data_IF_639268197101
#
_entry.id   IF_639268197101
#
_cell.length_a   1.000
_cell.length_b   1.000
_cell.length_c   1.000
_cell.angle_alpha   90.00
_cell.angle_beta   90.00
_cell.angle_gamma   90.00
#
_symmetry.space_group_name_H-M   'P 1'
#
loop_
_entity.id
_entity.type
_entity.pdbx_description
1 polymer ?
#
# COMPACT_ATOMS: atom_id res chain seq x y z
N UNK A 1 24.67 -18.42 -1.02
CA UNK A 1 24.07 -17.36 -1.70
C UNK A 1 23.85 -16.21 -0.57
N UNK A 2 23.78 -14.65 -0.67
CA UNK A 2 23.61 -13.90 0.04
C UNK A 2 21.63 -14.08 0.04
N UNK A 3 21.49 -13.51 1.18
CA UNK A 3 19.56 -13.53 1.16
C UNK A 3 18.95 -12.02 0.18
N UNK A 4 19.83 -11.15 -0.04
CA UNK A 4 19.66 -10.46 -0.86
C UNK A 4 19.07 -11.04 -2.55
N UNK A 5 19.63 -12.42 -2.54
CA UNK A 5 19.79 -13.37 -4.09
C UNK A 5 18.39 -13.40 -4.31
N UNK A 6 17.94 -13.81 -2.90
CA UNK A 6 16.50 -14.55 -3.03
C UNK A 6 15.57 -13.94 -3.09
N UNK A 7 16.15 -12.02 -3.33
CA UNK A 7 14.67 -11.26 -3.83
C UNK A 7 14.42 -10.89 -5.32
N UNK A 8 15.73 -11.05 -6.27
CA UNK A 8 15.55 -11.57 -7.53
C UNK A 8 13.95 -12.03 -8.33
N UNK A 9 13.82 -13.36 -7.73
CA UNK A 9 12.46 -14.20 -8.15
C UNK A 9 11.38 -13.32 -7.70
N UNK A 10 11.31 -12.73 -6.61
CA UNK A 10 10.34 -11.89 -6.11
C UNK A 10 9.88 -10.65 -6.92
N UNK A 11 11.22 -9.61 -7.46
CA UNK A 11 10.96 -8.67 -8.34
C UNK A 11 10.38 -9.22 -9.54
N UNK A 12 11.09 -10.45 -10.22
CA UNK A 12 10.67 -10.81 -12.06
C UNK A 12 9.18 -10.88 -11.32
N UNK A 13 8.27 -11.30 -10.08
CA UNK A 13 7.19 -11.84 -10.15
C UNK A 13 6.08 -11.10 -10.06
N UNK A 14 6.79 -9.64 -9.61
CA UNK A 14 5.88 -8.45 -9.32
C UNK A 14 6.12 -7.91 -10.71
N UNK A 15 7.04 -7.81 -11.33
CA UNK A 15 7.03 -6.99 -13.01
C UNK A 15 6.38 -7.86 -14.00
N UNK A 16 6.57 -9.81 -13.87
CA UNK A 16 5.88 -10.27 -14.06
C UNK A 16 4.43 -10.60 -14.43
N UNK A 17 3.62 -10.70 -13.58
CA UNK A 17 2.54 -10.13 -13.50
C UNK A 17 2.10 -8.81 -14.31
N UNK A 18 2.83 -7.80 -13.61
CA UNK A 18 2.12 -6.27 -14.32
C UNK A 18 2.65 -5.85 -15.93
N UNK A 19 3.58 -7.25 -16.36
CA UNK A 19 3.62 -7.10 -17.96
C UNK A 19 2.70 -8.12 -18.17
N UNK A 20 2.02 -9.05 -18.38
CA UNK A 20 0.70 -10.01 -18.40
C UNK A 20 -0.56 -8.90 -18.29
N UNK A 21 -0.70 -8.11 -17.35
CA UNK A 21 -1.51 -7.41 -17.13
C UNK A 21 -1.59 -5.87 -18.35
N UNK A 22 -0.42 -5.39 -18.35
CA UNK A 22 -0.21 -4.80 -19.38
C UNK A 22 -0.58 -4.86 -20.83
N UNK A 23 0.10 -6.45 -21.11
CA UNK A 23 -0.48 -6.83 -22.49
C UNK A 23 -2.15 -7.44 -22.68
N UNK A 24 -2.51 -7.39 -21.67
CA UNK A 24 -4.09 -7.50 -21.66
C UNK A 24 -5.04 -6.02 -21.89
N UNK A 25 -4.48 -5.31 -20.97
CA UNK A 25 -5.45 -3.96 -20.81
C UNK A 25 -4.84 -2.93 -21.40
N UNK A 26 -3.62 -2.96 -21.80
CA UNK A 26 -3.11 -1.65 -22.84
C UNK A 26 -3.44 -1.53 -24.25
N UNK A 27 -4.12 -2.97 -24.55
CA UNK A 27 -4.35 -2.39 -26.11
C UNK A 27 -6.17 -2.43 -26.04
N UNK A 28 -6.79 -2.72 -25.25
CA UNK A 28 -7.77 -2.77 -24.67
C UNK A 28 -8.57 -1.05 -24.31
N UNK A 29 -7.17 -0.13 -23.87
CA UNK A 29 -7.28 0.86 -23.20
C UNK A 29 -8.29 0.73 -22.10
N UNK A 30 -8.16 0.08 -20.74
CA UNK A 30 -9.10 -0.78 -19.83
C UNK A 30 -8.36 -0.43 -18.78
N UNK A 31 -8.15 0.46 -18.03
CA UNK A 31 -8.14 1.14 -16.80
C UNK A 31 -8.75 0.54 -15.79
N UNK A 32 -9.95 -0.46 -15.57
CA UNK A 32 -10.88 -0.53 -14.58
C UNK A 32 -10.27 -1.37 -13.62
N UNK A 33 -9.30 -2.04 -14.02
CA UNK A 33 -8.38 -3.04 -13.41
C UNK A 33 -7.12 -2.91 -12.65
N UNK A 34 -6.80 -1.80 -12.92
CA UNK A 34 -5.66 -1.06 -12.53
C UNK A 34 -5.12 -1.41 -10.90
N UNK A 35 -6.06 -1.08 -9.91
CA UNK A 35 -5.61 -1.39 -9.00
C UNK A 35 -5.99 -2.42 -8.26
N UNK A 36 -6.72 -3.84 -9.18
CA UNK A 36 -6.51 -5.02 -8.53
C UNK A 36 -5.49 -5.59 -9.41
N UNK A 37 -4.73 -5.07 -10.31
CA UNK A 37 -3.57 -5.42 -11.03
C UNK A 37 -2.60 -5.12 -9.87
N UNK A 38 -2.61 -3.80 -8.84
CA UNK A 38 -1.21 -3.84 -7.39
C UNK A 38 -1.73 -4.88 -6.71
N UNK A 39 -2.88 -5.14 -6.35
CA UNK A 39 -3.33 -5.74 -5.11
C UNK A 39 -3.05 -7.16 -5.44
N UNK A 40 -3.38 -7.46 -6.85
CA UNK A 40 -2.92 -9.10 -7.29
C UNK A 40 -0.97 -9.25 -6.84
N UNK A 41 -0.28 -8.06 -7.58
CA UNK A 41 0.99 -7.69 -7.64
C UNK A 41 1.22 -8.02 -5.83
N UNK A 42 0.93 -7.33 -4.74
CA UNK A 42 1.49 -7.13 -3.92
C UNK A 42 1.07 -8.51 -3.03
N UNK A 43 0.03 -9.56 -3.39
CA UNK A 43 -0.62 -10.39 -3.01
C UNK A 43 0.29 -11.64 -3.63
N UNK A 44 0.65 -11.88 -4.32
CA UNK A 44 1.87 -12.73 -5.19
C UNK A 44 3.05 -12.68 -5.16
N UNK A 45 3.36 -11.18 -5.06
CA UNK A 45 5.12 -11.39 -5.01
C UNK A 45 5.28 -11.33 -3.21
N UNK A 46 4.14 -11.10 -2.19
CA UNK A 46 3.96 -11.91 -0.79
C UNK A 46 3.89 -13.29 -1.14
N UNK A 47 3.47 -14.06 -1.56
CA UNK A 47 3.15 -15.48 -1.64
C UNK A 47 4.20 -15.97 -2.38
N UNK A 48 5.38 -15.19 -3.44
CA UNK A 48 6.39 -15.88 -4.08
C UNK A 48 7.54 -15.97 -2.97
N UNK A 49 7.60 -14.63 -2.08
CA UNK A 49 8.46 -14.33 -1.17
C UNK A 49 9.09 -15.67 0.18
N UNK A 50 7.77 -15.70 0.49
CA UNK A 50 7.81 -16.49 1.10
C UNK A 50 7.64 -18.28 0.82
N UNK A 51 7.15 -18.70 -0.21
CA UNK A 51 7.56 -20.26 -0.73
C UNK A 51 8.93 -20.41 -1.43
N UNK A 52 9.26 -18.60 -2.31
CA UNK A 52 10.63 -19.32 -2.89
C UNK A 52 11.35 -20.05 -2.49
N UNK A 53 11.61 -20.19 -1.12
CA UNK A 53 13.09 -20.64 -0.33
C UNK A 53 12.85 -21.87 -0.45
N UNK A 54 11.64 -22.43 -0.21
CA UNK A 54 11.21 -23.72 -0.45
C UNK A 54 11.39 -24.44 -2.11
N UNK A 55 10.40 -23.45 -2.60
CA UNK A 55 10.55 -24.40 -3.88
C UNK A 55 12.05 -24.14 -4.77
N UNK A 56 12.61 -23.79 -4.39
CA UNK A 56 14.17 -23.25 -4.76
C UNK A 56 15.18 -24.85 -4.12
N UNK A 57 14.67 -24.92 -2.67
CA UNK A 57 15.40 -26.23 -2.28
C UNK A 57 14.69 -27.77 -2.87
N UNK A 58 13.76 -27.50 -2.89
CA UNK A 58 12.64 -28.86 -3.68
C UNK A 58 13.43 -28.80 -5.16
N UNK A 59 13.43 -28.12 -6.22
CA UNK A 59 13.60 -28.03 -7.73
C UNK A 59 14.87 -27.57 -7.77
N UNK A 60 15.42 -27.00 -7.25
CA UNK A 60 17.12 -26.80 -7.83
C UNK A 60 18.42 -27.65 -6.91
N UNK A 61 17.95 -27.70 -5.80
CA UNK A 61 18.68 -28.40 -4.77
C UNK A 61 18.48 -29.78 -4.67
N UNK A 62 17.19 -30.48 -4.87
CA UNK A 62 16.77 -31.97 -5.15
C UNK A 62 16.71 -32.10 -3.52
N UNK A 63 15.99 -31.12 -2.55
CA UNK A 63 15.64 -32.09 -0.98
C UNK A 63 14.15 -32.04 -1.36
N UNK A 64 14.28 -33.40 -1.17
CA UNK A 64 12.74 -33.96 -1.18
C UNK A 64 11.66 -33.41 -0.11
N UNK A 65 10.28 -32.94 -0.03
CA UNK A 65 9.15 -32.24 1.11
C UNK A 65 8.21 -31.69 0.41
N UNK A 66 7.03 -31.68 1.15
CA UNK A 66 6.03 -31.35 0.54
C UNK A 66 6.19 -29.72 1.41
N UNK A 67 5.22 -29.08 0.69
CA UNK A 67 4.97 -27.30 0.34
C UNK A 67 4.94 -27.44 1.93
N UNK A 68 5.44 -26.17 2.64
CA UNK A 68 5.23 -25.85 4.35
C UNK A 68 4.23 -25.66 4.52
N UNK A 69 3.15 -25.64 5.55
CA UNK A 69 1.91 -25.62 6.40
C UNK A 69 2.41 -24.15 6.86
N UNK A 70 1.52 -23.44 6.75
CA UNK A 70 1.18 -21.68 6.84
C UNK A 70 1.32 -21.52 8.51
N UNK A 71 1.40 -22.28 9.34
CA UNK A 71 1.86 -22.51 10.44
C UNK A 71 3.40 -22.95 10.99
N UNK A 72 4.02 -23.46 9.67
CA UNK A 72 5.01 -23.60 10.04
C UNK A 72 6.37 -22.35 9.67
N UNK A 73 6.07 -21.01 8.88
CA UNK A 73 6.77 -20.08 9.05
C UNK A 73 6.59 -19.17 10.30
N UNK A 74 7.73 -18.31 10.36
CA UNK A 74 7.78 -17.57 11.89
C UNK A 74 6.35 -16.44 11.98
N UNK A 75 6.20 -16.34 13.13
CA UNK A 75 5.02 -15.57 13.67
C UNK A 75 5.23 -14.10 13.14
N UNK A 76 6.36 -13.60 12.65
CA UNK A 76 6.62 -12.48 12.35
C UNK A 76 6.09 -12.40 10.53
N UNK A 77 6.90 -13.23 10.12
CA UNK A 77 6.54 -13.10 8.95
C UNK A 77 5.25 -13.76 8.34
N UNK A 78 4.46 -14.21 9.51
CA UNK A 78 2.93 -14.44 9.26
C UNK A 78 1.84 -13.19 9.65
N UNK A 79 2.27 -12.50 10.17
CA UNK A 79 2.00 -10.95 10.97
C UNK A 79 1.90 -10.23 9.87
N UNK A 80 3.09 -10.06 8.87
CA UNK A 80 3.51 -8.81 8.26
C UNK A 80 2.64 -9.27 6.69
N UNK A 81 2.96 -10.99 6.37
CA UNK A 81 2.15 -10.85 4.98
C UNK A 81 0.34 -10.96 5.52
N UNK A 82 0.01 -10.81 6.72
CA UNK A 82 -1.46 -10.99 6.81
C UNK A 82 -1.86 -9.60 6.83
N UNK A 83 -0.62 -8.57 7.18
CA UNK A 83 -1.08 -7.27 6.91
C UNK A 83 -0.85 -6.28 5.72
N UNK A 84 -0.19 -7.01 5.15
CA UNK A 84 -0.33 -6.32 4.01
C UNK A 84 -1.02 -7.44 2.93
N UNK A 85 -1.63 -8.65 3.05
CA UNK A 85 -2.86 -9.13 2.78
C UNK A 85 -4.20 -8.13 2.95
N UNK A 86 -4.32 -8.09 4.31
CA UNK A 86 -5.81 -7.39 4.73
C UNK A 86 -5.39 -6.02 3.81
N UNK A 87 -4.23 -5.32 3.80
CA UNK A 87 -4.60 -3.99 3.41
C UNK A 87 -4.80 -3.92 2.07
N UNK A 88 -3.93 -4.77 1.46
CA UNK A 88 -4.02 -5.23 -0.02
C UNK A 88 -5.67 -6.03 -0.59
N UNK A 89 -6.18 -6.40 0.41
CA UNK A 89 -7.40 -6.88 -0.19
C UNK A 89 -8.37 -5.92 -0.26
N UNK A 90 -8.50 -4.71 1.02
CA UNK A 90 -9.21 -3.89 1.52
C UNK A 90 -9.00 -3.00 0.33
N UNK A 91 -8.03 -2.22 0.53
CA UNK A 91 -7.81 -1.11 -0.26
C UNK A 91 -8.06 -1.37 -2.39
N UNK A 92 -7.46 -2.71 -2.56
CA UNK A 92 -7.88 -3.05 -3.97
C UNK A 92 -9.29 -3.24 -4.38
N UNK A 93 -10.09 -3.80 -3.15
CA UNK A 93 -11.66 -4.15 -3.50
C UNK A 93 -12.26 -2.68 -3.67
N UNK A 94 -11.80 -1.97 -2.54
CA UNK A 94 -12.30 -0.75 -2.76
C UNK A 94 -12.42 0.59 -3.83
N UNK A 95 -10.84 0.17 -4.15
CA UNK A 95 -10.65 1.29 -4.80
C UNK A 95 -11.25 0.46 -6.57
N UNK A 96 -11.17 -0.72 -6.89
CA UNK A 96 -11.93 -1.06 -8.20
C UNK A 96 -13.47 -0.94 -8.27
N UNK A 97 -14.37 -1.08 -7.05
CA UNK A 97 -15.34 -1.30 -6.55
C UNK A 97 -15.98 0.21 -7.09
N UNK A 98 -14.85 1.06 -6.76
CA UNK A 98 -15.44 2.92 -7.03
C UNK A 98 -14.59 2.59 -8.81
N UNK A 99 -13.71 2.42 -8.91
CA UNK A 99 -13.39 2.57 -10.77
C UNK A 99 -14.42 1.97 -11.70
N UNK A 100 -14.86 1.14 -11.39
CA UNK A 100 -15.94 0.40 -12.06
C UNK A 100 -17.26 1.12 -12.36
N UNK A 101 -17.99 1.22 -10.45
CA UNK A 101 -18.86 1.96 -10.13
C UNK A 101 -18.63 3.59 -11.16
N UNK A 102 -17.96 4.19 -11.19
CA UNK A 102 -17.51 5.70 -11.97
C UNK A 102 -17.47 5.82 -13.36
N UNK A 103 -17.09 4.56 -13.97
CA UNK A 103 -17.27 4.16 -15.25
C UNK A 103 -15.65 4.03 -16.03
N UNK A 104 -14.66 4.30 -15.10
CA UNK A 104 -13.75 4.46 -14.69
C UNK A 104 -12.20 5.09 -13.79
N UNK A 105 -11.16 5.63 -14.14
CA UNK A 105 -10.77 6.76 -12.89
C UNK A 105 -10.03 7.55 -14.60
N UNK A 106 -10.23 9.21 -13.81
CA UNK A 106 -9.72 10.49 -14.66
C UNK A 106 -8.39 10.18 -14.64
N UNK A 107 -7.86 9.70 -13.53
CA UNK A 107 -6.32 9.85 -13.91
C UNK A 107 -5.66 9.70 -15.15
N UNK A 108 -6.41 8.26 -15.86
CA UNK A 108 -6.42 7.57 -16.99
C UNK A 108 -6.21 7.93 -18.28
N UNK A 109 -7.96 8.97 -18.12
CA UNK A 109 -8.20 9.25 -19.17
C UNK A 109 -7.74 10.21 -20.58
N UNK A 110 -6.40 10.55 -20.37
CA UNK A 110 -5.72 11.00 -21.47
C UNK A 110 -4.66 9.60 -21.77
N UNK A 111 -4.23 9.17 -20.03
CA UNK A 111 -2.92 8.32 -20.51
C UNK A 111 -3.59 6.97 -21.31
N UNK A 112 -4.64 6.31 -21.06
CA UNK A 112 -4.91 5.09 -21.25
C UNK A 112 -4.94 5.17 -23.52
N UNK A 113 -5.04 6.47 -23.99
CA UNK A 113 -4.51 6.50 -25.33
C UNK A 113 -3.38 6.43 -26.32
N UNK A 114 -1.98 6.45 -25.17
CA UNK A 114 -1.37 6.61 -25.44
C UNK A 114 -0.89 4.92 -24.75
N UNK A 115 -0.24 4.25 -26.15
CA UNK A 115 0.19 2.95 -25.16
C UNK A 115 1.38 2.61 -24.77
N UNK A 116 2.37 3.67 -24.90
CA UNK A 116 3.65 3.95 -24.02
C UNK A 116 3.54 4.25 -22.71
N UNK A 117 2.75 5.32 -22.72
CA UNK A 117 2.72 6.08 -21.43
C UNK A 117 1.27 5.17 -20.60
N UNK A 118 0.52 4.23 -21.02
CA UNK A 118 -0.06 3.35 -20.42
C UNK A 118 0.41 2.58 -19.75
N UNK A 119 1.17 1.86 -20.84
CA UNK A 119 2.41 0.58 -20.33
C UNK A 119 3.29 0.89 -19.24
N UNK A 120 4.31 2.33 -18.86
CA UNK A 120 4.62 3.12 -18.31
C UNK A 120 3.87 2.81 -16.68
N UNK A 121 2.76 3.15 -16.73
CA UNK A 121 1.93 3.05 -15.24
C UNK A 121 1.55 1.29 -14.87
N UNK A 122 1.78 1.16 -15.57
CA UNK A 122 1.65 -1.17 -15.36
C UNK A 122 3.22 -1.35 -14.71
N UNK A 123 4.29 -0.74 -15.35
CA UNK A 123 5.57 -0.71 -14.84
C UNK A 123 5.80 0.02 -13.50
N UNK A 124 5.56 1.04 -13.75
CA UNK A 124 5.50 2.25 -11.87
C UNK A 124 4.68 1.30 -11.08
N UNK A 125 3.58 0.79 -11.61
CA UNK A 125 2.55 -0.28 -10.29
C UNK A 125 4.06 -1.15 -9.96
N UNK A 126 4.86 -1.90 -10.75
CA UNK A 126 5.58 -2.98 -10.33
C UNK A 126 6.61 -2.10 -9.73
N UNK A 127 7.09 -1.20 -9.51
CA UNK A 127 8.12 -0.66 -9.30
C UNK A 127 7.66 -0.46 -7.79
N UNK A 128 6.23 0.59 -7.62
CA UNK A 128 5.51 0.20 -6.53
C UNK A 128 5.27 -0.74 -5.42
N UNK A 129 5.09 -1.97 -6.40
CA UNK A 129 4.58 -3.37 -5.04
C UNK A 129 6.04 -3.62 -4.71
N UNK A 130 6.98 -3.77 -5.32
CA UNK A 130 8.64 -4.03 -4.84
C UNK A 130 8.99 -3.10 -3.91
N UNK A 131 9.11 -1.40 -3.92
CA UNK A 131 9.88 -0.98 -3.21
C UNK A 131 8.70 -0.72 -1.06
N UNK A 132 7.40 -0.98 -1.93
CA UNK A 132 6.46 -0.21 -0.29
C UNK A 132 6.29 -1.69 -0.04
N UNK A 133 6.47 -2.87 -0.57
CA UNK A 133 6.24 -4.23 -0.23
C UNK A 133 8.05 -4.60 0.43
N UNK A 134 8.82 -4.41 -0.18
CA UNK A 134 10.08 -4.67 0.30
C UNK A 134 10.46 -4.74 2.14
N UNK A 135 10.16 -4.17 2.87
CA UNK A 135 10.08 -5.38 4.28
C UNK A 135 9.42 -6.55 4.48
N UNK A 136 8.30 -6.37 3.65
CA UNK A 136 7.70 -7.99 4.38
C UNK A 136 8.84 -8.84 3.32
N UNK A 137 9.11 -8.80 1.86
CA UNK A 137 9.75 -9.45 1.14
C UNK A 137 11.16 -9.85 1.36
N UNK A 138 11.92 -9.19 2.60
CA UNK A 138 13.18 -9.48 2.91
C UNK A 138 12.51 -10.18 4.38
N UNK A 139 11.76 -9.77 4.84
CA UNK A 139 11.54 -10.76 6.19
C UNK A 139 10.78 -12.49 5.69
N UNK A 140 10.28 -12.55 4.52
CA UNK A 140 9.92 -13.65 4.14
C UNK A 140 10.68 -14.75 3.19
N UNK A 141 11.82 -13.89 2.67
CA UNK A 141 12.65 -14.77 2.27
C UNK A 141 13.87 -15.39 3.02
N UNK A 142 14.09 -14.99 4.44
CA UNK A 142 14.62 -15.99 5.63
C UNK A 142 14.20 -16.92 6.07
N UNK A 143 14.81 -18.20 6.50
CA UNK A 143 13.96 -19.63 6.77
C UNK A 143 13.28 -19.30 8.71
N UNK A 144 12.46 -19.81 8.30
CA UNK A 144 11.52 -19.34 9.89
C UNK A 144 12.38 -19.52 11.24
N UNK A 145 13.53 -20.58 11.50
CA UNK A 145 14.38 -20.85 12.51
C UNK A 145 15.27 -20.07 12.85
N UNK A 146 15.30 -19.16 11.49
CA UNK A 146 16.36 -17.90 11.98
C UNK A 146 15.97 -16.49 11.98
N UNK A 147 14.08 -16.35 12.29
CA UNK A 147 13.89 -15.49 13.03
C UNK A 147 13.99 -15.22 14.91
N UNK A 148 14.32 -13.89 15.29
CA UNK A 148 14.22 -13.99 16.27
C UNK A 148 12.55 -13.48 16.68
N UNK A 149 12.32 -14.34 18.36
CA UNK A 149 11.22 -14.42 19.09
C UNK A 149 10.42 -12.72 18.92
N UNK A 150 8.83 -13.10 18.78
CA UNK A 150 8.70 -11.53 18.93
C UNK A 150 8.81 -10.94 20.13
N UNK A 151 9.38 -9.79 20.40
CA UNK A 151 10.04 -9.02 21.26
C UNK A 151 8.52 -7.54 21.58
N UNK A 152 8.51 -7.04 22.60
CA UNK A 152 7.75 -5.84 22.85
C UNK A 152 7.42 -4.67 21.82
N UNK A 153 8.78 -4.51 20.92
CA UNK A 153 8.65 -3.91 19.93
C UNK A 153 7.75 -4.14 19.18
N UNK A 154 7.73 -5.45 18.80
CA UNK A 154 6.99 -6.09 17.50
C UNK A 154 5.64 -6.49 17.94
N UNK A 155 4.96 -5.99 18.89
CA UNK A 155 3.44 -6.03 19.48
C UNK A 155 3.64 -4.40 19.65
N UNK A 156 4.31 -3.23 19.47
CA UNK A 156 4.24 -2.24 19.55
C UNK A 156 4.19 -1.25 18.16
N UNK A 157 4.71 -2.32 17.25
CA UNK A 157 4.43 -1.61 15.55
C UNK A 157 3.51 -2.34 15.18
N UNK A 158 2.80 -3.63 15.52
CA UNK A 158 1.42 -4.50 15.49
C UNK A 158 0.56 -3.70 15.82
N UNK A 159 0.78 -3.03 16.82
CA UNK A 159 -0.44 -1.26 16.97
C UNK A 159 -0.37 -0.42 16.46
N UNK A 160 0.72 -0.12 15.99
CA UNK A 160 0.80 0.91 14.65
C UNK A 160 0.05 0.67 13.66
N UNK A 161 0.78 -0.64 13.00
CA UNK A 161 -0.45 -1.04 11.86
C UNK A 161 -2.12 -1.34 12.23
N UNK A 162 -2.47 -1.66 13.12
CA UNK A 162 -3.70 -2.29 13.44
C UNK A 162 -4.38 -0.67 13.51
N UNK A 163 -3.77 0.43 14.35
CA UNK A 163 -4.61 1.67 14.58
C UNK A 163 -4.30 2.25 13.37
N UNK A 164 -3.35 2.50 12.64
CA UNK A 164 -3.26 3.09 11.21
C UNK A 164 -4.33 2.26 10.23
N UNK A 165 -4.33 1.18 10.36
CA UNK A 165 -5.59 0.18 9.53
C UNK A 165 -6.94 0.64 9.54
N UNK A 166 -7.75 1.04 11.32
CA UNK A 166 -8.48 1.37 11.37
C UNK A 166 -9.16 2.93 11.21
N UNK A 167 -7.91 3.60 11.48
CA UNK A 167 -7.74 4.89 11.03
C UNK A 167 -8.17 5.41 9.62
N UNK A 168 -7.48 4.32 8.42
CA UNK A 168 -8.01 4.27 7.23
C UNK A 168 -9.04 3.84 6.81
N UNK A 169 -9.44 2.66 7.46
CA UNK A 169 -11.27 2.51 7.41
C UNK A 169 -12.29 2.93 8.16
N UNK A 170 -11.91 4.15 8.64
CA UNK A 170 -13.15 4.95 9.50
C UNK A 170 -13.22 6.18 8.55
N UNK A 171 -11.87 6.31 8.08
CA UNK A 171 -11.67 7.52 7.35
C UNK A 171 -12.67 7.51 5.67
N UNK A 172 -12.60 6.43 5.39
CA UNK A 172 -13.27 6.32 4.23
C UNK A 172 -14.31 5.92 4.03
N UNK A 173 -14.85 5.21 5.16
CA UNK A 173 -16.06 4.99 5.74
C UNK A 173 -17.33 6.03 5.91
N UNK A 174 -16.48 7.03 6.37
CA UNK A 174 -17.20 8.27 6.92
C UNK A 174 -17.46 9.14 5.70
N UNK A 175 -16.32 9.08 4.81
CA UNK A 175 -16.44 9.65 3.32
C UNK A 175 -17.53 9.55 2.55
N UNK A 176 -17.65 8.07 2.66
CA UNK A 176 -18.42 7.16 1.78
C UNK A 176 -19.63 7.42 1.99
N UNK A 177 -19.81 7.14 3.50
CA UNK A 177 -21.38 7.54 4.23
C UNK A 177 -22.08 9.00 4.08
N UNK A 178 -21.16 10.11 3.82
CA UNK A 178 -21.11 11.29 3.65
C UNK A 178 -21.71 11.85 2.11
N UNK A 179 -21.35 10.85 1.32
CA UNK A 179 -21.22 10.95 -0.26
C UNK A 179 -22.40 10.29 0.01
N UNK A 180 -22.78 9.50 0.05
CA UNK A 180 -24.00 8.47 -0.17
C UNK A 180 -25.52 9.80 0.56
N UNK A 181 -25.16 10.07 2.09
CA UNK A 181 -26.33 11.08 2.48
C UNK A 181 -26.12 12.34 1.51
N UNK A 182 -25.23 12.73 1.05
CA UNK A 182 -25.79 14.12 0.23
C UNK A 182 -26.27 13.63 -1.26
N UNK A 183 -25.97 12.32 -1.87
CA UNK A 183 -26.57 11.86 -3.08
C UNK A 183 -28.03 11.64 -2.40
N UNK A 184 -28.69 11.26 -1.38
CA UNK A 184 -29.71 11.59 -0.98
C UNK A 184 -30.25 12.14 -0.70
N UNK A 185 -29.89 13.78 -0.68
CA UNK A 185 -30.31 15.19 -0.66
C UNK A 185 -30.63 14.73 1.18
N UNK A 186 -29.51 14.53 1.93
CA UNK A 186 -30.15 14.43 3.33
C UNK A 186 -29.02 15.84 4.61
N UNK A 187 -28.75 16.34 3.38
CA UNK A 187 -27.41 17.37 3.79
C UNK A 187 -27.08 18.01 2.34
N UNK A 188 -26.95 19.66 2.48
CA UNK A 188 -26.46 20.03 1.72
C UNK A 188 -24.74 20.64 2.09
N UNK A 189 -24.30 20.11 2.57
CA UNK A 189 -22.74 20.08 2.69
C UNK A 189 -22.05 20.39 1.50
N UNK A 190 -20.83 21.11 1.67
CA UNK A 190 -20.65 21.27 0.37
C UNK A 190 -19.08 19.92 0.16
N UNK A 191 -18.40 20.08 1.72
CA UNK A 191 -17.29 18.92 1.77
C UNK A 191 -17.24 18.79 3.26
N UNK A 192 -16.97 17.30 3.53
CA UNK A 192 -16.58 16.87 4.88
C UNK A 192 -16.00 17.49 5.58
N UNK A 193 -16.50 17.79 6.66
CA UNK A 193 -15.68 18.30 7.91
C UNK A 193 -15.92 17.25 9.28
N UNK A 194 -16.54 16.76 9.14
CA UNK A 194 -16.37 15.93 10.64
C UNK A 194 -15.54 14.46 10.51
N UNK A 195 -16.13 14.41 11.94
CA UNK A 195 -15.20 12.90 11.94
C UNK A 195 -13.83 13.10 12.02
N UNK A 196 -12.88 12.07 11.33
CA UNK A 196 -11.54 12.17 11.65
C UNK A 196 -11.45 13.04 10.47
N UNK A 197 -12.51 13.57 9.56
CA UNK A 197 -11.80 15.02 8.98
C UNK A 197 -12.11 16.13 9.22
N UNK A 198 -12.23 16.44 10.57
CA UNK A 198 -12.28 17.70 11.85
C UNK A 198 -10.80 17.46 12.29
N UNK A 199 -10.13 16.48 12.23
CA UNK A 199 -9.12 15.91 12.79
C UNK A 199 -7.64 16.03 11.54
N UNK A 200 -7.73 15.83 10.36
CA UNK A 200 -6.94 15.99 9.68
C UNK A 200 -7.61 16.22 8.30
N UNK A 201 -7.43 17.00 6.94
CA UNK A 201 -7.90 17.02 5.68
C UNK A 201 -7.81 15.67 5.29
N UNK A 202 -6.35 15.04 5.13
CA UNK A 202 -6.55 13.86 4.22
C UNK A 202 -6.07 12.13 5.76
N UNK A 203 -6.89 11.60 6.43
CA UNK A 203 -6.87 11.37 7.33
C UNK A 203 -6.88 9.94 6.63
N UNK A 204 -7.16 9.13 5.88
CA UNK A 204 -7.29 8.07 5.06
C UNK A 204 -5.90 8.00 4.55
N UNK A 205 -5.11 9.42 4.27
CA UNK A 205 -3.56 9.21 3.79
C UNK A 205 -2.59 8.92 5.10
N UNK A 206 -2.93 9.42 6.19
CA UNK A 206 -2.53 9.58 7.12
C UNK A 206 -2.27 7.96 7.77
N UNK A 207 -3.69 7.21 7.55
CA UNK A 207 -3.62 5.99 7.98
C UNK A 207 -2.50 5.10 7.10
N UNK A 208 -2.88 4.95 5.52
CA UNK A 208 -1.69 4.37 4.87
C UNK A 208 -0.13 4.37 5.38
N UNK A 209 0.09 6.25 5.51
CA UNK A 209 1.56 6.07 5.94
C UNK A 209 1.82 5.53 7.68
N UNK A 210 0.56 5.18 8.39
CA UNK A 210 1.27 4.69 9.39
C UNK A 210 1.04 3.13 9.10
N UNK A 211 0.04 2.46 8.59
CA UNK A 211 0.39 1.18 8.06
C UNK A 211 1.84 0.63 7.24
N UNK A 212 2.43 1.27 6.24
CA UNK A 212 4.35 1.06 6.01
C UNK A 212 4.96 1.10 6.92
N UNK A 213 4.51 2.11 7.84
CA UNK A 213 5.59 2.35 9.05
C UNK A 213 5.54 1.36 9.88
N UNK A 214 4.51 0.74 10.43
CA UNK A 214 3.97 0.14 11.21
C UNK A 214 4.85 -1.66 10.59
N UNK A 215 4.35 -2.16 9.08
CA UNK A 215 4.70 -2.77 8.49
C UNK A 215 6.27 -2.71 8.77
N UNK A 216 6.81 -1.73 8.57
CA UNK A 216 8.67 -1.66 8.36
C UNK A 216 9.04 -1.53 9.50
N UNK A 217 8.51 -1.19 10.70
CA UNK A 217 8.67 -1.16 12.04
C UNK A 217 8.39 -2.97 12.52
N UNK A 218 7.73 -3.43 12.12
CA UNK A 218 7.62 -5.21 12.89
C UNK A 218 8.54 -5.72 11.55
N UNK A 219 9.30 -5.27 10.87
CA UNK A 219 10.01 -6.32 10.07
C UNK A 219 11.69 -6.15 10.96
N UNK A 220 11.75 -4.56 11.42
CA UNK A 220 13.45 -4.51 11.69
C UNK A 220 13.80 -5.61 12.69
N UNK A 221 13.17 -5.89 13.60
CA UNK A 221 13.60 -7.14 14.17
C UNK A 221 14.43 -8.67 13.64
N UNK A 222 13.29 -8.77 12.26
CA UNK A 222 14.41 -9.86 11.36
C UNK A 222 15.52 -9.18 10.75
N UNK A 223 15.04 -8.13 10.10
CA UNK A 223 16.36 -7.03 9.32
C UNK A 223 17.35 -6.76 10.06
N UNK A 224 17.34 -6.53 11.67
CA UNK A 224 18.72 -6.41 11.77
C UNK A 224 19.75 -7.61 12.19
N UNK A 225 19.26 -9.13 12.20
CA UNK A 225 19.86 -10.05 12.29
C UNK A 225 21.30 -10.22 11.25
N UNK A 226 22.24 -10.97 12.06
CA UNK A 226 23.26 -10.98 11.38
C UNK A 226 22.98 -11.62 10.22
N UNK A 227 21.92 -12.17 9.54
CA UNK A 227 21.81 -12.38 8.09
C UNK A 227 21.49 -11.54 7.10
N UNK A 228 21.19 -10.27 7.51
CA UNK A 228 21.19 -9.05 6.76
C UNK A 228 22.10 -7.74 6.62
N UNK A 229 22.51 -7.34 5.66
CA UNK A 229 23.60 -6.41 6.09
C UNK A 229 23.13 -5.14 6.42
N UNK A 230 24.04 -4.34 7.22
CA UNK A 230 23.58 -3.21 8.24
C UNK A 230 22.50 -2.21 7.90
N UNK A 231 22.64 -2.08 6.38
CA UNK A 231 21.91 -1.49 5.80
C UNK A 231 20.46 -1.85 5.53
N UNK A 232 19.73 -2.77 5.82
CA UNK A 232 18.52 -3.31 5.65
C UNK A 232 17.48 -2.50 5.94
N UNK A 233 17.58 -1.72 7.24
CA UNK A 233 16.39 -1.23 7.93
C UNK A 233 16.43 0.16 7.14
N UNK A 234 17.75 0.50 6.61
CA UNK A 234 17.51 2.18 6.24
C UNK A 234 17.44 1.50 4.97
N UNK A 235 17.48 0.96 4.36
CA UNK A 235 16.55 -0.06 2.90
C UNK A 235 15.41 0.05 2.78
N UNK A 236 14.82 -0.94 4.03
CA UNK A 236 13.60 -0.94 3.63
C UNK A 236 12.20 0.48 4.23
N UNK A 237 13.56 1.25 5.00
CA UNK A 237 12.87 2.36 5.50
C UNK A 237 11.78 3.38 3.93
N UNK A 238 12.18 2.72 2.96
CA UNK A 238 11.89 3.56 1.43
C UNK A 238 10.88 3.13 1.16
N UNK A 239 9.70 2.38 2.24
CA UNK A 239 8.64 1.46 1.64
C UNK A 239 7.37 2.77 2.61
N UNK A 240 7.61 3.22 3.98
CA UNK A 240 6.29 4.43 4.27
C UNK A 240 7.47 5.91 3.91
N UNK A 241 8.75 6.25 3.65
CA UNK A 241 8.77 7.16 2.78
C UNK A 241 8.69 7.39 1.36
N UNK A 242 8.73 6.10 0.60
CA UNK A 242 7.62 6.43 -0.65
C UNK A 242 6.49 6.81 -0.59
N UNK A 243 5.42 5.57 0.42
CA UNK A 243 4.65 5.88 0.90
C UNK A 243 4.05 7.64 1.10
N UNK A 244 4.76 7.98 1.70
CA UNK A 244 4.59 9.25 2.43
C UNK A 244 4.66 10.48 1.23
N UNK A 245 6.19 10.12 0.62
CA UNK A 245 6.72 11.36 -0.39
C UNK A 245 5.18 11.33 -1.66
N UNK A 246 5.03 10.22 -2.39
CA UNK A 246 3.78 10.03 -3.03
C UNK A 246 2.31 10.52 -2.67
N UNK A 247 2.12 10.02 -1.12
CA UNK A 247 0.97 10.77 -0.75
C UNK A 247 0.52 12.47 -0.47
N UNK A 248 2.08 12.94 -0.20
CA UNK A 248 1.81 14.19 0.27
C UNK A 248 2.22 15.09 -0.85
N UNK A 249 3.40 14.48 -1.69
CA UNK A 249 3.81 15.58 -2.80
C UNK A 249 3.65 15.42 -4.16
N UNK A 250 3.46 14.19 -4.50
CA UNK A 250 2.91 13.85 -6.24
C UNK A 250 2.12 13.16 -6.34
N UNK A 251 1.03 12.40 -5.57
CA UNK A 251 -0.54 12.19 -6.05
C UNK A 251 -0.96 12.18 -4.59
N UNK A 252 -2.31 11.79 -4.17
CA UNK A 252 -3.09 12.15 -2.97
C UNK A 252 -3.48 13.25 -2.76
N UNK A 253 -2.59 14.01 -1.91
CA UNK A 253 -2.40 15.47 -1.25
C UNK A 253 -3.13 17.01 -2.59
N UNK A 254 -1.78 16.67 -2.88
CA UNK A 254 -1.35 17.96 -3.95
C UNK A 254 -3.16 17.99 -4.97
N UNK A 255 -3.03 16.79 -5.68
CA UNK A 255 -4.51 17.03 -6.67
C UNK A 255 -5.85 17.17 -5.86
N UNK A 256 -5.71 17.11 -4.75
CA UNK A 256 -7.36 16.73 -4.37
C UNK A 256 -7.43 18.40 -3.95
N UNK A 257 -6.37 18.66 -3.15
CA UNK A 257 -6.27 19.86 -2.41
C UNK A 257 -6.74 21.20 -3.59
N UNK A 258 -5.82 20.97 -4.51
CA UNK A 258 -5.93 21.95 -5.55
C UNK A 258 -7.16 21.84 -6.76
N UNK A 259 -7.95 20.17 -6.70
CA UNK A 259 -9.52 20.20 -7.22
C UNK A 259 -10.12 20.82 -6.48
N UNK A 260 -10.24 20.83 -4.61
CA UNK A 260 -10.62 21.65 -3.54
C UNK A 260 -11.04 22.77 -3.85
N UNK A 261 -9.57 23.73 -3.75
CA UNK A 261 -9.92 25.00 -4.27
C UNK A 261 -10.08 25.93 -5.54
N UNK A 262 -10.12 24.89 -6.53
CA UNK A 262 -10.71 25.05 -7.63
C UNK A 262 -12.22 24.95 -7.46
N UNK A 263 -12.83 24.56 -6.48
CA UNK A 263 -14.19 24.19 -6.70
C UNK A 263 -14.94 24.65 -5.29
N UNK A 264 -13.83 25.11 -4.14
CA UNK A 264 -14.27 25.92 -2.95
C UNK A 264 -13.57 26.96 -2.84
N UNK A 265 -12.74 27.38 -3.37
CA UNK A 265 -11.78 28.67 -2.89
C UNK A 265 -12.83 29.80 -2.59
N UNK A 266 -13.39 30.21 -3.44
CA UNK A 266 -14.86 31.89 -2.80
C UNK A 266 -14.96 31.35 -1.42
N UNK A 267 -15.18 29.84 -1.08
CA UNK A 267 -16.50 29.70 0.04
C UNK A 267 -15.43 30.06 1.59
N UNK A 268 -15.71 31.07 2.58
CA UNK A 268 -15.02 31.13 4.00
C UNK A 268 -15.27 30.04 4.17
N UNK A 269 -16.14 29.31 4.61
CA UNK A 269 -15.82 27.46 5.17
C UNK A 269 -15.14 26.92 4.62
N UNK A 270 -14.56 26.84 3.36
CA UNK A 270 -13.40 26.30 2.74
C UNK A 270 -11.97 26.76 3.36
N UNK A 271 -11.87 27.90 3.61
CA UNK A 271 -10.51 28.96 3.66
C UNK A 271 -10.46 28.42 5.48
N UNK A 272 -11.77 29.18 6.05
CA UNK A 272 -11.25 28.36 7.25
C UNK A 272 -11.44 26.96 8.04
N UNK A 273 -11.73 25.82 6.86
CA UNK A 273 -11.56 24.25 7.43
C UNK A 273 -10.07 24.60 6.57
N UNK A 274 -9.26 24.84 6.00
CA UNK A 274 -7.71 24.86 5.67
C UNK A 274 -7.06 25.14 6.47
N UNK A 275 -7.65 26.37 7.02
CA UNK A 275 -6.89 26.98 8.32
C UNK A 275 -7.08 26.51 9.44
N UNK A 276 -7.44 25.85 10.03
CA UNK A 276 -8.10 25.34 11.49
C UNK A 276 -7.60 23.34 11.27
N UNK A 277 -7.51 22.78 10.11
CA UNK A 277 -7.45 21.58 9.69
C UNK A 277 -6.43 20.85 9.25
N UNK A 278 -5.01 20.60 10.05
CA UNK A 278 -4.22 20.14 8.96
C UNK A 278 -4.11 19.29 8.07
N UNK A 279 -3.28 19.27 7.42
CA UNK A 279 -3.15 18.81 5.86
C UNK A 279 -2.97 16.63 6.30
N UNK A 280 -2.02 16.38 7.08
CA UNK A 280 -1.61 15.39 8.45
C UNK A 280 -1.45 15.76 9.18
N UNK A 281 -2.37 15.06 10.32
CA UNK A 281 -1.87 14.90 11.84
C UNK A 281 -1.17 13.73 12.17
N UNK A 282 -0.42 13.98 13.11
CA UNK A 282 -0.54 15.43 13.90
C UNK A 282 0.68 16.38 13.55
N UNK A 283 1.43 16.12 12.09
CA UNK A 283 2.29 16.45 12.04
C UNK A 283 2.00 17.50 10.53
N UNK A 284 1.45 18.46 9.96
CA UNK A 284 1.05 19.16 8.86
C UNK A 284 1.03 20.88 9.23
N UNK A 285 1.64 21.44 8.03
CA UNK A 285 0.85 23.36 7.89
C UNK A 285 -0.32 22.92 7.91
N UNK A 286 -0.44 23.89 8.39
CA UNK A 286 -2.35 24.54 8.08
C UNK A 286 -2.35 24.82 6.31
N UNK A 287 -1.01 25.31 5.92
CA UNK A 287 -0.85 26.14 4.64
C UNK A 287 -0.39 24.91 3.86
#
# INVERSE_FOLDING_TARGET
MSVLSRLIPVATSAYALQTVLAMIFVPQQNEKYYDLGGAAGFMSTAFISLYYPFLRSKFLEGVPGPLPSIMSFAPRQLLLSAALGIWSLRLGSFLAYRAIKAGGDSRFDEVKKDPKRFAFFWFAQATWVMLVGLPVYMVNVLPAPLHPALGIRDYAAFGLFATSFLFEVIADRQKTAWRHAKNAKQHDEKFITRGLWSISRHPNYVGEVGIWTGIWALATGTLQTAHFPMGAVVLTAASPLLTWFLLRKVSGVPPLEKAGDKKFGGDPKWQEYKQTVPVFWPWGSVN
#
